data_IF_966332324628
#
_entry.id   IF_966332324628
#
_cell.length_a   1.000
_cell.length_b   1.000
_cell.length_c   1.000
_cell.angle_alpha   90.00
_cell.angle_beta   90.00
_cell.angle_gamma   90.00
#
_symmetry.space_group_name_H-M   'P 1'
#
loop_
_entity.id
_entity.type
_entity.pdbx_description
1 polymer ?
#
# COMPACT_ATOMS: atom_id res chain seq x y z
N UNK A 1 28.13 32.42 -68.57
CA UNK A 1 27.80 31.38 -67.71
C UNK A 1 26.01 31.16 -67.19
N UNK A 2 25.92 29.68 -67.41
CA UNK A 2 24.66 29.28 -67.10
C UNK A 2 24.63 28.96 -65.09
N UNK A 3 23.37 29.74 -64.35
CA UNK A 3 23.96 29.22 -63.17
C UNK A 3 23.75 27.91 -62.87
N UNK A 4 24.16 27.39 -61.86
CA UNK A 4 24.41 25.57 -61.38
C UNK A 4 23.27 25.82 -60.94
N UNK A 5 22.41 24.69 -61.10
CA UNK A 5 21.00 23.96 -60.02
C UNK A 5 21.69 23.77 -59.06
N UNK A 6 21.47 24.20 -57.76
CA UNK A 6 21.71 23.71 -56.81
C UNK A 6 20.45 22.41 -56.33
N UNK A 7 21.05 21.18 -56.48
CA UNK A 7 20.05 20.01 -56.03
C UNK A 7 19.62 20.17 -54.88
N UNK A 8 18.38 20.88 -54.45
CA UNK A 8 17.61 20.74 -53.04
C UNK A 8 17.99 19.65 -53.20
N UNK A 9 18.37 19.01 -52.01
CA UNK A 9 17.85 17.38 -51.48
C UNK A 9 16.18 17.33 -51.04
N UNK A 10 15.48 16.90 -51.60
CA UNK A 10 14.04 16.67 -51.31
C UNK A 10 13.37 16.56 -49.59
N UNK A 11 12.41 17.26 -49.49
CA UNK A 11 12.52 17.23 -47.86
C UNK A 11 12.52 15.73 -46.89
N UNK A 12 12.19 14.72 -47.79
CA UNK A 12 11.86 13.37 -47.34
C UNK A 12 12.83 12.63 -47.30
N UNK A 13 14.25 13.13 -47.65
CA UNK A 13 15.51 13.10 -47.65
C UNK A 13 16.09 13.40 -46.55
N UNK A 14 15.78 14.44 -46.28
CA UNK A 14 16.52 14.99 -45.08
C UNK A 14 16.80 14.42 -43.72
N UNK A 15 17.42 14.32 -43.29
CA UNK A 15 18.21 13.64 -42.20
C UNK A 15 17.41 14.32 -40.67
N UNK A 16 16.83 12.82 -39.91
CA UNK A 16 15.86 13.10 -38.90
C UNK A 16 16.33 12.48 -37.84
N UNK A 17 16.40 12.86 -36.37
CA UNK A 17 16.27 11.83 -35.39
C UNK A 17 15.43 10.88 -34.93
N UNK A 18 14.63 10.65 -35.71
CA UNK A 18 13.30 9.71 -35.63
C UNK A 18 12.84 9.13 -36.58
N UNK A 19 12.93 7.97 -36.99
CA UNK A 19 12.19 6.83 -37.93
C UNK A 19 11.08 6.87 -38.07
N UNK A 20 9.85 6.95 -36.99
CA UNK A 20 8.71 7.69 -37.34
C UNK A 20 8.34 8.17 -37.88
N UNK A 21 9.01 9.61 -37.67
CA UNK A 21 9.11 10.78 -38.34
C UNK A 21 9.48 10.79 -39.67
N UNK A 22 10.94 9.83 -40.27
CA UNK A 22 11.14 9.73 -41.08
C UNK A 22 10.19 8.88 -42.08
N UNK A 23 9.63 7.76 -41.31
CA UNK A 23 8.77 7.25 -42.38
C UNK A 23 7.29 7.91 -42.50
N UNK A 24 6.78 8.74 -41.56
CA UNK A 24 5.71 9.54 -41.90
C UNK A 24 5.76 10.64 -43.07
N UNK A 25 7.19 11.09 -43.18
CA UNK A 25 7.85 11.92 -43.63
C UNK A 25 7.28 11.57 -45.41
N UNK A 26 8.37 10.31 -45.64
CA UNK A 26 8.22 9.43 -46.90
C UNK A 26 6.85 9.07 -47.46
N UNK A 27 5.82 8.49 -46.31
CA UNK A 27 4.37 8.53 -47.09
C UNK A 27 3.77 9.89 -46.95
N UNK A 28 4.29 11.16 -46.54
CA UNK A 28 3.44 12.83 -47.05
C UNK A 28 4.24 13.29 -47.84
N UNK A 29 5.78 12.91 -48.83
CA UNK A 29 5.73 12.53 -49.69
C UNK A 29 4.75 12.74 -50.69
N UNK A 30 4.35 11.04 -50.55
CA UNK A 30 3.76 10.55 -51.85
C UNK A 30 2.54 11.34 -51.86
N UNK A 31 1.68 11.93 -50.58
CA UNK A 31 0.00 12.46 -50.70
C UNK A 31 0.22 14.08 -50.92
N UNK A 32 1.19 14.63 -50.23
CA UNK A 32 0.90 15.94 -50.00
C UNK A 32 2.19 16.53 -50.62
N UNK A 33 3.47 16.31 -50.81
CA UNK A 33 4.04 17.14 -51.27
C UNK A 33 4.43 18.08 -52.57
N UNK A 34 4.80 18.80 -52.41
CA UNK A 34 4.63 19.81 -53.72
C UNK A 34 5.55 19.32 -55.39
N UNK A 35 6.30 18.34 -55.11
CA UNK A 35 6.99 17.20 -56.01
C UNK A 35 6.49 16.06 -56.08
N UNK A 36 5.18 16.01 -55.20
CA UNK A 36 4.65 14.47 -55.49
C UNK A 36 4.36 14.11 -56.53
N UNK A 37 4.09 14.21 -57.77
CA UNK A 37 3.46 14.30 -59.20
C UNK A 37 4.86 13.63 -59.47
N UNK A 38 5.94 14.45 -59.68
CA UNK A 38 7.06 14.09 -60.55
C UNK A 38 7.58 12.99 -59.52
N UNK A 39 7.23 12.72 -57.74
CA UNK A 39 7.54 11.40 -57.14
C UNK A 39 6.80 9.92 -58.40
N UNK A 40 5.45 10.44 -58.34
CA UNK A 40 4.49 9.41 -58.24
C UNK A 40 4.88 8.68 -60.19
N UNK A 41 5.15 9.95 -60.95
CA UNK A 41 5.71 9.23 -62.21
C UNK A 41 6.58 8.59 -62.28
N UNK A 42 8.06 8.48 -61.59
CA UNK A 42 9.10 8.35 -61.18
C UNK A 42 9.09 6.28 -60.69
N UNK A 43 7.63 6.48 -60.13
CA UNK A 43 7.45 5.05 -59.46
C UNK A 43 5.88 4.13 -60.33
N UNK A 44 5.88 4.89 -60.98
CA UNK A 44 4.78 4.48 -62.29
C UNK A 44 2.57 4.39 -61.21
N UNK A 45 3.26 5.07 -60.54
CA UNK A 45 2.05 5.68 -59.44
C UNK A 45 1.93 4.27 -58.50
N UNK A 46 2.51 3.99 -58.29
CA UNK A 46 3.25 2.31 -57.69
C UNK A 46 3.40 2.79 -56.50
N UNK A 47 2.65 2.91 -55.39
CA UNK A 47 2.69 3.12 -53.72
C UNK A 47 3.55 2.36 -53.02
N UNK A 48 3.44 0.81 -53.58
CA UNK A 48 4.12 -0.40 -53.05
C UNK A 48 5.88 -0.54 -53.50
N UNK A 49 5.43 -0.44 -54.90
CA UNK A 49 7.18 0.13 -55.36
C UNK A 49 7.99 0.79 -54.40
N UNK A 50 7.22 1.71 -54.31
CA UNK A 50 7.90 3.48 -53.56
C UNK A 50 8.32 3.07 -52.29
N UNK A 51 7.21 2.41 -51.20
CA UNK A 51 7.11 2.05 -49.89
C UNK A 51 8.46 0.71 -50.38
N UNK A 52 8.43 -0.21 -51.11
CA UNK A 52 9.21 -0.99 -50.52
C UNK A 52 10.86 -0.25 -51.23
N UNK A 53 10.79 0.53 -51.93
CA UNK A 53 12.06 1.53 -51.88
C UNK A 53 12.64 1.99 -50.65
N UNK A 54 12.37 2.18 -49.43
CA UNK A 54 12.39 2.63 -48.15
C UNK A 54 13.56 1.91 -47.81
N UNK A 55 14.62 2.82 -47.44
CA UNK A 55 15.99 2.20 -46.82
C UNK A 55 16.23 2.95 -45.73
N UNK A 56 16.70 2.41 -44.43
CA UNK A 56 16.59 2.81 -43.49
C UNK A 56 18.83 3.09 -43.77
N UNK A 57 19.29 4.01 -43.36
CA UNK A 57 20.74 4.20 -42.89
C UNK A 57 21.19 3.44 -41.86
N UNK A 58 22.39 2.74 -41.94
CA UNK A 58 23.56 2.17 -41.03
C UNK A 58 23.18 2.87 -39.53
N UNK A 59 23.19 4.32 -39.72
CA UNK A 59 23.36 4.89 -38.34
C UNK A 59 21.22 4.99 -38.06
N UNK A 60 20.23 4.51 -38.77
CA UNK A 60 19.03 4.47 -38.52
C UNK A 60 18.78 2.86 -37.78
N UNK A 61 19.93 2.02 -38.51
CA UNK A 61 19.66 1.11 -37.82
C UNK A 61 20.68 0.50 -36.60
N UNK A 62 21.25 1.59 -36.17
CA UNK A 62 21.80 1.20 -34.83
C UNK A 62 20.73 2.12 -33.86
N UNK A 63 20.60 3.05 -34.60
CA UNK A 63 19.67 3.94 -33.84
C UNK A 63 18.14 2.58 -33.15
N UNK A 64 17.71 2.02 -34.40
CA UNK A 64 16.96 1.13 -33.92
C UNK A 64 16.88 0.04 -32.74
N UNK A 65 18.74 -0.82 -32.92
CA UNK A 65 19.13 -1.62 -31.99
C UNK A 65 19.14 -1.09 -30.68
N UNK A 66 19.41 -0.29 -30.44
CA UNK A 66 19.61 0.50 -29.08
C UNK A 66 18.30 0.84 -28.55
N UNK A 67 17.40 1.72 -29.39
CA UNK A 67 15.71 1.61 -28.78
C UNK A 67 15.20 0.25 -28.47
N UNK A 68 15.11 -0.66 -28.76
CA UNK A 68 15.35 -1.87 -28.88
C UNK A 68 15.75 -2.88 -27.81
N UNK A 69 17.04 -2.28 -27.50
CA UNK A 69 17.82 -2.64 -26.44
C UNK A 69 17.66 -1.95 -25.07
N UNK A 70 17.21 -1.00 -25.09
CA UNK A 70 16.76 0.25 -24.31
C UNK A 70 15.08 -0.50 -23.22
N UNK A 71 14.57 -0.96 -24.53
CA UNK A 71 13.01 -1.34 -24.43
C UNK A 71 13.07 -2.88 -24.07
N UNK A 72 13.97 -3.69 -24.20
CA UNK A 72 14.50 -4.88 -24.00
C UNK A 72 14.54 -4.71 -22.26
N UNK A 73 15.91 -4.00 -21.92
CA UNK A 73 16.26 -3.67 -20.99
C UNK A 73 15.22 -3.11 -19.63
N UNK A 74 14.24 -2.31 -20.41
CA UNK A 74 13.67 -1.77 -19.50
C UNK A 74 11.74 -3.08 -18.94
N UNK A 75 12.02 -3.80 -19.99
CA UNK A 75 11.16 -4.98 -20.08
C UNK A 75 11.79 -6.38 -18.84
N UNK A 76 13.05 -6.58 -18.76
CA UNK A 76 13.69 -7.34 -18.45
C UNK A 76 13.92 -6.67 -16.74
N UNK A 77 14.02 -5.45 -16.39
CA UNK A 77 13.62 -4.84 -15.21
C UNK A 77 12.49 -5.03 -14.57
N UNK A 78 11.87 -4.38 -15.90
CA UNK A 78 10.18 -5.19 -15.23
C UNK A 78 9.81 -6.26 -14.52
N UNK A 79 10.24 -7.58 -15.64
CA UNK A 79 9.73 -8.93 -15.10
C UNK A 79 10.97 -9.07 -13.61
N UNK A 80 12.08 -8.62 -13.82
CA UNK A 80 12.80 -9.12 -12.79
C UNK A 80 12.27 -8.63 -11.56
N UNK A 81 11.52 -7.17 -11.88
CA UNK A 81 10.62 -6.79 -10.08
C UNK A 81 9.63 -7.25 -9.98
N UNK A 82 8.60 -7.80 -11.13
CA UNK A 82 7.30 -8.70 -10.84
C UNK A 82 7.58 -10.16 -10.24
N UNK A 83 8.60 -10.38 -10.46
CA UNK A 83 9.41 -11.75 -9.94
C UNK A 83 10.22 -11.49 -8.23
N UNK A 84 10.33 -10.61 -8.09
CA UNK A 84 10.89 -10.25 -6.74
C UNK A 84 9.48 -9.58 -5.83
N UNK A 85 8.64 -9.10 -6.75
CA UNK A 85 7.20 -9.23 -5.93
C UNK A 85 6.38 -9.95 -5.56
N UNK A 86 6.60 -10.78 -6.92
CA UNK A 86 5.75 -12.45 -6.28
C UNK A 86 6.09 -13.21 -5.24
N UNK A 87 7.76 -12.93 -4.95
CA UNK A 87 8.13 -13.57 -3.89
C UNK A 87 7.73 -13.13 -2.52
N UNK A 88 7.70 -11.45 -2.09
CA UNK A 88 6.70 -11.18 -1.44
C UNK A 88 5.50 -11.03 -0.92
N UNK A 89 4.51 -11.57 -2.07
CA UNK A 89 3.35 -11.49 -1.82
C UNK A 89 3.30 -13.36 -1.37
N UNK A 90 4.22 -14.01 -1.92
CA UNK A 90 4.06 -15.72 -1.62
C UNK A 90 3.84 -15.65 -0.22
N UNK A 91 5.68 -15.14 0.49
CA UNK A 91 5.57 -14.78 1.97
C UNK A 91 4.66 -14.32 2.69
N UNK A 92 3.86 -12.90 2.20
CA UNK A 92 3.04 -13.06 3.31
C UNK A 92 1.12 -13.38 3.36
N UNK A 93 1.43 -14.59 2.10
CA UNK A 93 0.51 -15.26 2.45
C UNK A 93 0.62 -16.51 3.12
N UNK A 94 1.99 -17.16 3.20
CA UNK A 94 2.40 -17.92 4.07
C UNK A 94 2.34 -17.39 5.25
N UNK A 95 2.56 -16.44 6.22
CA UNK A 95 2.17 -15.29 7.49
C UNK A 95 0.88 -15.36 7.44
N UNK A 96 0.08 -15.07 6.52
CA UNK A 96 -1.72 -14.95 7.15
C UNK A 96 -1.76 -16.61 7.04
N UNK A 97 -1.56 -17.18 6.37
CA UNK A 97 -1.96 -18.86 6.63
C UNK A 97 -1.08 -19.39 8.13
N UNK A 98 0.05 -18.72 8.51
CA UNK A 98 0.13 -19.51 9.89
C UNK A 98 -0.89 -18.57 11.05
N UNK A 99 -0.87 -17.52 10.92
CA UNK A 99 -1.50 -16.58 11.67
C UNK A 99 -2.94 -17.26 11.80
N UNK A 100 -3.79 -17.77 10.56
CA UNK A 100 -4.71 -18.53 10.69
C UNK A 100 -4.76 -19.91 11.34
N UNK A 101 -3.88 -20.80 11.05
CA UNK A 101 -3.59 -22.03 11.73
C UNK A 101 -3.42 -21.43 13.07
N UNK A 102 -2.48 -20.51 13.63
CA UNK A 102 -2.46 -20.34 15.05
C UNK A 102 -3.54 -19.92 15.35
N UNK A 103 -4.63 -19.75 14.83
CA UNK A 103 -6.08 -19.03 15.34
C UNK A 103 -6.98 -19.89 16.04
N UNK A 104 -6.58 -21.08 15.10
CA UNK A 104 -6.97 -22.40 14.87
C UNK A 104 -6.84 -23.70 15.46
N UNK A 105 -5.51 -23.82 15.83
CA UNK A 105 -5.08 -24.99 16.19
C UNK A 105 -4.52 -24.98 17.58
N UNK A 106 -3.97 -24.07 18.23
CA UNK A 106 -4.28 -23.91 19.87
C UNK A 106 -4.36 -22.94 20.75
N UNK A 107 -5.41 -23.34 21.18
CA UNK A 107 -6.31 -22.49 21.67
C UNK A 107 -5.81 -22.25 23.67
N UNK A 108 -4.66 -22.66 23.97
CA UNK A 108 -4.32 -22.23 25.45
C UNK A 108 -2.72 -21.99 24.88
N UNK A 109 -2.15 -21.86 24.10
CA UNK A 109 -0.30 -22.11 23.59
C UNK A 109 -0.24 -20.33 23.42
N UNK A 110 0.98 -19.82 24.09
CA UNK A 110 1.56 -18.69 23.37
C UNK A 110 1.66 -18.88 22.03
N UNK A 111 1.18 -17.70 21.05
CA UNK A 111 1.46 -17.77 19.68
C UNK A 111 3.08 -17.93 19.25
N UNK A 112 3.29 -19.22 18.06
CA UNK A 112 4.71 -19.17 17.80
C UNK A 112 5.79 -17.73 18.12
N UNK A 113 6.76 -17.68 18.28
CA UNK A 113 7.39 -17.02 18.36
C UNK A 113 8.32 -16.38 17.02
N UNK A 114 8.59 -17.01 16.05
CA UNK A 114 8.45 -16.65 14.48
C UNK A 114 7.40 -15.97 13.42
N UNK A 115 6.18 -15.77 14.53
CA UNK A 115 5.05 -15.12 13.87
C UNK A 115 5.41 -13.34 13.38
N UNK A 116 5.24 -13.03 12.21
CA UNK A 116 5.75 -11.92 12.01
C UNK A 116 4.82 -10.47 12.64
N UNK A 117 5.36 -9.63 12.87
CA UNK A 117 4.26 -8.37 13.25
C UNK A 117 3.80 -7.94 12.07
N UNK A 118 2.51 -7.51 12.07
CA UNK A 118 1.70 -6.97 10.92
C UNK A 118 1.90 -5.34 11.35
N UNK A 119 2.34 -4.92 10.52
CA UNK A 119 2.06 -3.25 10.15
C UNK A 119 0.81 -2.98 8.87
N UNK A 120 0.43 -2.10 9.15
CA UNK A 120 -0.40 -1.22 8.10
C UNK A 120 0.02 -0.12 8.18
N UNK A 121 0.05 0.40 6.86
CA UNK A 121 1.02 1.61 6.74
C UNK A 121 -0.53 2.30 5.21
N UNK A 122 -0.50 3.45 5.28
CA UNK A 122 -0.56 4.73 4.68
C UNK A 122 -0.43 5.88 4.38
N UNK A 123 -0.62 6.69 3.00
CA UNK A 123 0.34 8.03 2.73
C UNK A 123 -0.74 8.81 2.23
N UNK A 124 -0.66 10.09 2.67
CA UNK A 124 -1.72 11.21 2.70
C UNK A 124 -0.71 12.34 1.74
N UNK A 125 -1.43 12.63 0.73
CA UNK A 125 -1.03 13.30 -0.47
C UNK A 125 0.11 13.12 -2.22
N UNK A 126 0.05 13.93 -2.35
CA UNK A 126 0.38 13.55 -4.04
C UNK A 126 1.94 14.10 -4.29
N UNK A 127 2.55 12.50 -4.38
CA UNK A 127 4.09 12.51 -4.73
C UNK A 127 4.58 13.86 -5.52
N UNK A 128 3.99 13.55 -6.61
CA UNK A 128 4.49 15.09 -7.94
C UNK A 128 4.01 15.90 -7.86
N UNK A 129 2.80 16.35 -7.42
CA UNK A 129 2.77 17.98 -7.17
C UNK A 129 2.53 18.50 -5.78
N UNK A 130 2.07 17.73 -4.63
CA UNK A 130 2.07 18.45 -3.45
C UNK A 130 3.05 17.98 -2.19
N UNK A 131 4.05 17.20 -2.62
CA UNK A 131 4.36 16.05 -1.45
C UNK A 131 3.52 15.28 -0.69
N UNK A 132 4.18 14.52 0.00
CA UNK A 132 3.42 13.57 1.18
C UNK A 132 3.38 14.39 2.17
N UNK A 133 1.85 14.52 3.13
CA UNK A 133 1.33 15.39 4.07
C UNK A 133 1.39 14.63 4.98
N UNK A 134 1.13 13.39 4.83
CA UNK A 134 1.15 12.28 6.05
C UNK A 134 1.55 10.86 5.93
N UNK A 135 1.66 10.53 6.85
CA UNK A 135 2.34 9.20 6.79
C UNK A 135 1.62 8.48 7.99
N UNK A 136 0.33 7.28 7.93
CA UNK A 136 -0.25 6.78 8.74
C UNK A 136 0.67 5.30 8.58
N UNK A 137 0.19 4.86 10.53
CA UNK A 137 0.73 3.20 10.73
C UNK A 137 -0.16 2.96 11.51
N UNK A 138 -0.20 1.49 11.33
CA UNK A 138 -1.16 0.73 12.70
C UNK A 138 -0.30 -0.75 12.79
N UNK A 139 0.23 -1.02 13.96
CA UNK A 139 1.14 -2.31 14.10
C UNK A 139 0.19 -3.15 14.75
N UNK A 140 0.24 -4.70 14.49
CA UNK A 140 -0.07 -5.53 15.82
C UNK A 140 0.83 -6.48 15.64
N UNK A 141 1.01 -6.98 17.14
CA UNK A 141 1.83 -7.87 17.37
C UNK A 141 1.36 -8.94 17.90
N UNK A 142 1.58 -10.06 17.17
CA UNK A 142 0.82 -11.00 17.68
C UNK A 142 1.10 -12.03 18.78
N UNK A 143 2.65 -11.61 19.20
CA UNK A 143 2.31 -12.22 20.53
C UNK A 143 2.25 -11.10 21.88
N UNK A 144 1.47 -9.93 21.75
CA UNK A 144 1.08 -9.08 22.31
C UNK A 144 -0.24 -8.59 22.29
N UNK A 145 -1.15 -9.51 21.89
CA UNK A 145 -2.12 -9.05 21.60
C UNK A 145 -3.02 -8.00 22.57
N UNK A 146 -2.41 -7.84 23.95
CA UNK A 146 -3.05 -7.11 25.20
C UNK A 146 -3.03 -5.78 24.64
N UNK A 147 -1.54 -5.51 24.58
CA UNK A 147 -1.31 -4.26 24.41
C UNK A 147 -2.07 -3.49 22.75
N UNK A 148 -3.08 -4.54 22.22
CA UNK A 148 -4.09 -4.07 21.11
C UNK A 148 -3.52 -3.57 19.36
N UNK A 149 -4.12 -2.61 19.11
CA UNK A 149 -3.80 -2.72 17.77
C UNK A 149 -3.15 -0.61 17.99
N UNK A 150 -1.59 -0.91 18.02
CA UNK A 150 -0.76 0.47 18.16
C UNK A 150 -0.90 1.53 17.07
N UNK A 151 -1.58 2.33 17.07
CA UNK A 151 -1.72 3.46 15.66
C UNK A 151 -0.62 4.55 16.02
N UNK A 152 -0.04 5.17 14.74
CA UNK A 152 0.53 6.44 14.91
C UNK A 152 0.19 7.33 13.04
N UNK A 153 -0.46 8.13 13.60
CA UNK A 153 0.07 9.19 12.45
C UNK A 153 0.92 10.55 12.38
N UNK A 154 1.86 10.26 11.55
CA UNK A 154 3.05 11.23 11.15
C UNK A 154 2.54 12.37 10.03
N UNK A 155 2.52 13.89 10.97
CA UNK A 155 1.81 14.45 9.75
C UNK A 155 3.32 15.64 9.53
N UNK A 156 3.11 16.09 8.20
CA UNK A 156 4.09 17.41 8.05
C UNK A 156 3.31 18.56 8.78
N UNK A 157 4.32 19.39 9.12
CA UNK A 157 3.96 20.87 9.99
C UNK A 157 3.59 21.75 9.36
N UNK A 158 3.45 21.55 7.55
CA UNK A 158 2.91 22.26 6.58
C UNK A 158 1.56 21.85 6.76
N UNK A 159 1.05 20.70 6.96
CA UNK A 159 -0.39 20.62 6.74
C UNK A 159 -1.42 21.33 7.83
N UNK A 160 -2.38 21.75 7.09
CA UNK A 160 -3.65 22.21 7.75
C UNK A 160 -4.40 21.53 8.40
N UNK A 161 -4.46 21.06 9.71
CA UNK A 161 -5.24 19.68 9.94
C UNK A 161 -6.88 19.75 9.34
N UNK A 162 -6.71 18.31 8.29
CA UNK A 162 -7.72 17.96 8.07
C UNK A 162 -8.55 16.95 8.50
N UNK A 163 -8.34 16.24 9.52
CA UNK A 163 -9.05 15.12 9.86
C UNK A 163 -8.52 14.77 11.40
N UNK A 164 -9.61 14.46 12.49
CA UNK A 164 -8.74 14.01 14.00
C UNK A 164 -7.91 12.68 13.64
N UNK A 165 -6.70 12.60 14.03
CA UNK A 165 -6.38 11.18 14.53
C UNK A 165 -7.33 10.32 15.97
N UNK A 166 -7.80 9.10 15.18
CA UNK A 166 -8.18 8.51 16.58
C UNK A 166 -7.78 7.64 17.22
N UNK A 167 -6.56 6.96 16.91
CA UNK A 167 -5.97 5.92 17.13
C UNK A 167 -4.71 6.37 17.84
N UNK A 168 -4.21 6.56 18.54
CA UNK A 168 -2.89 6.73 19.62
C UNK A 168 -2.46 7.85 19.05
N UNK A 169 -1.12 7.76 18.76
CA UNK A 169 0.20 8.99 18.92
C UNK A 169 -0.26 10.12 17.58
N UNK A 170 -0.08 11.15 17.84
CA UNK A 170 -0.01 12.10 16.62
C UNK A 170 0.94 12.83 16.88
N UNK A 171 1.99 12.86 15.83
CA UNK A 171 3.56 13.12 15.99
C UNK A 171 3.14 14.47 14.62
N UNK A 172 4.28 15.52 14.88
CA UNK A 172 4.20 16.36 13.95
C UNK A 172 5.88 16.11 13.50
N UNK A 173 6.12 16.14 12.02
CA UNK A 173 7.48 15.89 11.99
C UNK A 173 7.59 17.43 10.48
N UNK A 174 8.87 17.04 10.48
CA UNK A 174 9.47 18.06 8.54
C UNK A 174 9.48 17.16 7.90
N UNK A 175 9.24 17.48 6.64
CA UNK A 175 9.09 16.57 5.39
C UNK A 175 10.93 15.53 5.54
N UNK A 176 12.09 16.61 5.71
CA UNK A 176 13.11 15.94 5.59
C UNK A 176 13.72 14.97 6.73
N UNK A 177 12.87 14.61 7.86
CA UNK A 177 12.78 13.30 8.53
C UNK A 177 11.96 12.52 8.17
N UNK A 178 10.52 12.74 7.37
CA UNK A 178 10.33 11.47 7.17
C UNK A 178 10.30 9.91 6.82
N UNK A 179 11.56 10.18 5.48
CA UNK A 179 12.25 8.73 5.47
C UNK A 179 13.09 8.15 6.49
N UNK A 180 13.55 8.83 7.51
CA UNK A 180 14.53 8.58 8.54
C UNK A 180 13.58 7.32 9.26
N UNK A 181 12.39 8.75 9.37
CA UNK A 181 11.31 8.17 10.60
C UNK A 181 10.35 6.66 9.93
N UNK A 182 10.28 6.28 8.70
CA UNK A 182 9.73 5.48 8.41
C UNK A 182 11.03 4.13 8.65
N UNK A 183 11.89 4.56 7.83
CA UNK A 183 13.30 3.57 8.22
C UNK A 183 13.31 3.14 9.58
N UNK A 184 13.51 4.04 10.54
CA UNK A 184 13.28 3.58 12.06
C UNK A 184 12.01 2.66 12.34
N UNK A 185 10.99 2.82 12.25
CA UNK A 185 9.56 2.47 12.09
C UNK A 185 9.79 0.84 11.56
N UNK A 186 10.28 0.79 10.18
CA UNK A 186 10.46 -0.85 9.74
C UNK A 186 11.47 -1.20 9.87
N UNK A 187 12.95 -1.08 10.36
CA UNK A 187 14.00 -1.43 10.35
C UNK A 187 14.10 -2.23 11.71
N UNK A 188 12.73 -1.83 12.60
CA UNK A 188 12.41 -2.51 14.19
C UNK A 188 13.65 -2.87 14.96
N UNK A 189 13.69 -4.23 15.96
CA UNK A 189 14.65 -5.30 16.12
C UNK A 189 14.77 -5.88 14.84
N UNK A 190 15.92 -5.66 14.21
CA UNK A 190 16.50 -6.70 13.03
C UNK A 190 16.08 -8.15 12.68
N UNK A 191 15.57 -8.72 14.45
CA UNK A 191 15.39 -10.06 14.11
C UNK A 191 13.87 -10.11 14.11
N UNK A 192 13.02 -9.52 13.74
CA UNK A 192 11.58 -10.06 13.81
C UNK A 192 11.29 -9.69 12.70
N UNK A 193 10.32 -10.45 11.93
CA UNK A 193 9.75 -10.58 10.99
C UNK A 193 8.59 -10.03 10.69
N UNK A 194 8.48 -8.95 9.61
CA UNK A 194 7.27 -7.72 9.64
C UNK A 194 6.87 -8.28 8.05
N UNK A 195 5.48 -7.86 8.36
CA UNK A 195 4.70 -7.79 7.15
C UNK A 195 3.39 -6.93 6.75
N UNK A 196 3.84 -5.67 5.91
CA UNK A 196 3.35 -4.57 5.39
C UNK A 196 1.81 -5.03 4.48
N UNK A 197 0.80 -4.37 5.30
CA UNK A 197 -0.50 -4.47 4.86
C UNK A 197 -0.76 -2.92 4.29
N UNK A 198 -1.79 -2.86 3.72
CA UNK A 198 -2.06 -1.68 3.09
C UNK A 198 -3.75 -1.87 1.71
N UNK A 199 -3.78 -0.27 2.24
CA UNK A 199 -5.54 -0.69 1.55
C UNK A 199 -5.34 -0.69 -0.11
N UNK A 200 -4.57 0.10 -0.64
CA UNK A 200 -3.80 0.30 -1.86
C UNK A 200 -2.07 0.25 -2.00
N UNK A 201 -1.36 -1.18 -0.93
CA UNK A 201 -0.08 -1.13 -1.09
C UNK A 201 1.01 -1.09 -1.93
N UNK A 202 0.65 -0.79 -3.06
CA UNK A 202 1.64 -0.84 -4.44
C UNK A 202 1.74 1.06 -4.52
N UNK A 203 0.45 1.63 -4.08
CA UNK A 203 0.86 3.15 -4.47
C UNK A 203 1.77 3.47 -3.49
N UNK A 204 1.40 2.90 -2.00
CA UNK A 204 2.29 3.22 -0.80
C UNK A 204 3.74 2.91 -0.54
N UNK A 205 4.20 1.81 -1.35
CA UNK A 205 5.59 1.20 -2.19
C UNK A 205 5.83 1.49 -2.90
N UNK A 206 4.97 2.14 -3.48
CA UNK A 206 5.61 3.45 -4.49
C UNK A 206 6.13 5.00 -4.52
N UNK A 207 5.71 5.45 -3.26
CA UNK A 207 5.75 6.49 -2.33
C UNK A 207 6.93 6.30 -1.95
N UNK A 208 7.35 4.90 -0.96
CA UNK A 208 8.17 4.97 -0.36
C UNK A 208 9.22 4.58 -1.13
N UNK A 209 9.14 4.12 -2.50
CA UNK A 209 10.68 4.29 -3.13
C UNK A 209 10.80 5.86 -3.85
N UNK A 210 10.02 6.54 -4.14
CA UNK A 210 10.16 8.12 -4.17
C UNK A 210 10.95 8.89 -3.18
N UNK A 211 10.44 8.58 -2.14
CA UNK A 211 11.01 8.78 -0.84
C UNK A 211 12.29 8.58 -0.58
N UNK A 212 12.82 7.34 -1.29
CA UNK A 212 14.13 6.73 -1.15
C UNK A 212 14.42 5.74 -0.17
N UNK A 213 13.35 5.04 0.29
CA UNK A 213 13.36 4.02 1.49
C UNK A 213 12.70 3.07 0.71
N UNK A 214 13.27 2.16 0.20
CA UNK A 214 12.85 1.22 -1.05
C UNK A 214 12.38 -0.25 -0.05
N UNK A 215 11.32 -0.54 -0.02
CA UNK A 215 10.88 -1.84 0.81
C UNK A 215 12.68 -2.89 0.49
N UNK A 216 13.04 -3.16 -0.40
CA UNK A 216 13.92 -4.11 -0.49
C UNK A 216 15.38 -3.33 0.30
N UNK A 217 15.74 -2.55 1.11
CA UNK A 217 16.35 -1.74 1.88
C UNK A 217 15.83 -2.75 3.71
N UNK A 218 15.16 -3.27 3.84
CA UNK A 218 14.44 -3.85 5.14
C UNK A 218 14.65 -5.47 4.78
N UNK A 219 15.57 -6.14 5.39
CA UNK A 219 15.86 -7.70 5.48
C UNK A 219 14.74 -8.09 6.03
N UNK A 220 14.19 -7.50 7.25
CA UNK A 220 13.41 -8.30 8.13
C UNK A 220 12.27 -7.82 7.94
N UNK A 221 11.63 -7.32 6.79
CA UNK A 221 10.06 -7.65 5.87
C UNK A 221 10.28 -8.29 5.05
N UNK A 222 9.31 -9.61 5.41
CA UNK A 222 9.65 -10.51 4.76
C UNK A 222 8.47 -11.15 4.26
N UNK A 223 7.13 -9.99 3.97
CA UNK A 223 6.30 -10.40 2.89
C UNK A 223 5.50 -8.44 3.00
N UNK A 224 5.06 -8.16 1.48
CA UNK A 224 4.45 -7.62 1.21
C UNK A 224 3.18 -8.23 0.41
N UNK A 225 2.07 -7.89 1.05
CA UNK A 225 0.66 -7.99 0.01
C UNK A 225 0.83 -7.20 -1.40
N UNK A 226 0.44 -7.96 -2.36
CA UNK A 226 0.62 -6.45 -3.80
C UNK A 226 -0.25 -7.18 -5.02
N UNK A 227 -0.58 -6.39 -5.72
CA UNK A 227 -0.38 -6.95 -7.27
C UNK A 227 -0.40 -5.74 -7.87
N UNK A 228 0.02 -5.86 -9.26
CA UNK A 228 0.56 -4.33 -9.83
C UNK A 228 -0.14 -5.16 -11.46
N UNK A 229 -0.87 -6.01 -11.26
CA UNK A 229 -1.69 -6.12 -13.04
C UNK A 229 -2.78 -5.16 -13.25
N UNK A 230 -3.09 -4.24 -14.58
CA UNK A 230 -3.55 -3.48 -15.10
C UNK A 230 -4.89 -3.96 -15.28
N UNK A 231 -5.43 -5.63 -15.09
CA UNK A 231 -6.23 -6.64 -15.57
C UNK A 231 -6.56 -7.38 -14.14
N UNK A 232 -5.98 -7.68 -13.49
CA UNK A 232 -6.47 -8.39 -12.20
C UNK A 232 -6.31 -7.80 -10.98
N UNK A 233 -7.43 -8.83 -10.15
CA UNK A 233 -7.70 -8.34 -9.21
C UNK A 233 -7.08 -8.26 -7.61
N UNK A 234 -7.11 -6.62 -7.44
CA UNK A 234 -6.26 -6.28 -6.45
C UNK A 234 -6.19 -6.95 -4.69
N UNK A 235 -5.41 -6.85 -3.99
CA UNK A 235 -4.81 -8.21 -2.64
C UNK A 235 -5.66 -8.13 -1.56
N UNK A 236 -5.94 -7.34 -0.97
CA UNK A 236 -6.70 -6.55 0.01
C UNK A 236 -8.92 -7.35 -0.66
N UNK A 237 -8.44 -6.93 -2.10
CA UNK A 237 -9.18 -7.01 -3.06
C UNK A 237 -9.45 -8.86 -3.12
N UNK A 238 -8.63 -9.60 -2.61
CA UNK A 238 -8.15 -11.22 -3.21
C UNK A 238 -8.41 -11.75 -1.99
N UNK A 239 -8.24 -11.80 -0.54
CA UNK A 239 -8.65 -12.19 -0.14
C UNK A 239 -10.36 -11.78 0.10
N UNK A 240 -10.90 -10.72 -0.59
CA UNK A 240 -11.90 -10.17 -0.73
C UNK A 240 -12.31 -11.26 -1.92
N UNK A 241 -11.71 -11.15 -3.24
CA UNK A 241 -12.20 -12.50 -4.38
C UNK A 241 -11.91 -13.62 -3.89
N UNK A 242 -11.04 -14.38 -2.75
CA UNK A 242 -11.57 -15.63 -2.46
C UNK A 242 -13.16 -15.62 -1.77
N UNK A 243 -13.71 -14.85 -1.27
CA UNK A 243 -14.82 -14.78 -0.31
C UNK A 243 -16.24 -13.90 -1.57
N UNK A 244 -15.64 -13.03 -2.59
CA UNK A 244 -16.49 -12.09 -2.98
C UNK A 244 -16.52 -11.95 -4.31
N UNK A 245 -15.86 -12.81 -5.60
CA UNK A 245 -15.87 -12.52 -6.60
C UNK A 245 -16.38 -11.65 -7.33
N UNK A 246 -16.98 -11.37 -6.96
CA UNK A 246 -17.72 -9.61 -8.33
C UNK A 246 -17.11 -8.21 -7.73
N UNK A 247 -16.06 -8.15 -7.11
CA UNK A 247 -15.91 -7.09 -6.53
C UNK A 247 -14.45 -6.20 -6.71
N UNK A 248 -14.67 -5.58 -7.98
CA UNK A 248 -13.75 -4.59 -8.39
C UNK A 248 -14.30 -2.96 -7.46
N UNK A 249 -12.72 -2.74 -6.96
CA UNK A 249 -12.72 -1.34 -6.70
C UNK A 249 -13.44 -1.05 -5.47
N UNK A 250 -13.32 -1.15 -3.93
CA UNK A 250 -13.71 -0.88 -3.04
C UNK A 250 -13.02 0.03 -2.40
N UNK A 251 -13.72 1.13 -2.18
CA UNK A 251 -12.95 2.04 -0.75
C UNK A 251 -12.78 1.38 0.31
N UNK A 252 -11.78 1.84 0.80
CA UNK A 252 -11.77 1.57 2.51
C UNK A 252 -13.08 1.84 3.09
N UNK A 253 -14.03 2.85 3.46
CA UNK A 253 -15.66 2.77 3.62
C UNK A 253 -16.11 1.97 3.47
N UNK A 254 -16.58 1.24 2.17
CA UNK A 254 -17.24 0.57 1.61
C UNK A 254 -16.57 -0.81 1.74
N UNK A 255 -15.66 -1.30 2.07
CA UNK A 255 -14.87 -2.47 2.61
C UNK A 255 -15.09 -2.50 4.62
N UNK A 256 -15.11 -1.43 4.96
CA UNK A 256 -15.52 -1.56 6.85
C UNK A 256 -17.41 -1.34 6.43
N UNK A 257 -17.94 -1.14 5.73
CA UNK A 257 -19.00 -0.88 6.12
C UNK A 257 -19.46 -2.66 4.93
N UNK A 258 -18.93 -3.24 4.44
CA UNK A 258 -19.13 -4.81 4.22
C UNK A 258 -18.95 -5.66 5.33
N UNK A 259 -17.68 -5.08 5.90
CA UNK A 259 -17.27 -6.37 7.27
C UNK A 259 -18.55 -5.86 8.56
N UNK A 260 -18.97 -5.03 8.28
CA UNK A 260 -19.60 -4.03 9.60
C UNK A 260 -18.52 -3.40 10.71
N UNK A 261 -17.73 -2.71 9.97
CA UNK A 261 -16.97 -2.80 11.21
C UNK A 261 -17.40 -1.22 11.38
N UNK A 262 -17.87 -0.65 12.57
CA UNK A 262 -17.91 0.73 12.79
C UNK A 262 -16.89 1.44 12.96
N UNK A 263 -17.19 2.81 11.97
CA UNK A 263 -15.96 3.54 11.93
C UNK A 263 -16.57 5.37 12.10
N UNK A 264 -15.66 6.26 12.27
CA UNK A 264 -16.29 7.46 12.83
C UNK A 264 -16.16 8.49 11.40
N UNK A 265 -17.46 9.33 11.12
CA UNK A 265 -17.75 9.92 10.39
C UNK A 265 -17.05 11.13 9.91
N UNK A 266 -15.99 11.19 8.74
CA UNK A 266 -15.41 12.43 8.56
C UNK A 266 -13.96 12.24 9.28
N UNK A 267 -13.32 10.84 9.23
CA UNK A 267 -11.99 10.62 9.69
C UNK A 267 -10.76 10.05 8.82
N UNK A 268 -11.70 9.34 7.85
CA UNK A 268 -11.29 9.31 6.23
C UNK A 268 -10.36 10.88 6.13
N UNK A 269 -9.48 10.56 5.54
CA UNK A 269 -8.05 11.19 4.88
C UNK A 269 -7.70 11.77 6.25
N UNK A 270 -7.10 11.09 6.99
CA UNK A 270 -5.70 10.84 7.87
C UNK A 270 -5.60 9.41 7.81
N UNK A 271 -3.90 9.51 7.30
CA UNK A 271 -3.23 8.20 6.98
C UNK A 271 -3.21 7.70 7.74
N UNK A 272 -3.50 8.18 9.16
CA UNK A 272 -2.88 7.18 10.67
C UNK A 272 -4.49 6.53 11.27
N UNK A 273 -5.73 6.93 10.97
CA UNK A 273 -6.89 6.44 10.56
C UNK A 273 -7.27 5.15 9.81
N UNK A 274 -6.32 5.78 8.19
CA UNK A 274 -6.82 4.78 7.23
C UNK A 274 -6.03 3.23 7.47
N UNK A 275 -4.34 3.63 8.15
CA UNK A 275 -4.04 2.92 8.30
C UNK A 275 -4.56 1.65 9.48
N UNK A 276 -4.87 2.43 10.54
CA UNK A 276 -5.44 1.78 11.64
C UNK A 276 -6.89 0.88 11.15
N UNK A 277 -7.63 1.53 10.41
CA UNK A 277 -9.21 0.80 9.78
C UNK A 277 -8.53 -0.18 8.91
N UNK A 278 -7.30 -0.15 7.75
CA UNK A 278 -6.89 -1.10 7.12
C UNK A 278 -6.80 -2.30 8.04
N UNK A 279 -5.72 -2.30 9.31
CA UNK A 279 -5.39 -3.63 10.16
C UNK A 279 -6.82 -4.34 10.52
N UNK A 280 -7.77 -3.27 10.70
CA UNK A 280 -9.26 -3.99 11.62
C UNK A 280 -9.74 -4.65 10.24
N UNK A 281 -10.23 -4.27 8.99
CA UNK A 281 -10.23 -5.02 7.60
C UNK A 281 -9.42 -6.25 7.78
N UNK A 282 -8.22 -6.15 7.89
CA UNK A 282 -6.98 -7.15 7.95
C UNK A 282 -7.66 -7.98 8.80
N UNK A 283 -7.73 -7.70 10.15
CA UNK A 283 -8.33 -8.68 10.70
C UNK A 283 -9.34 -9.61 10.85
N UNK A 284 -10.31 -9.15 10.61
CA UNK A 284 -11.66 -9.36 9.89
C UNK A 284 -11.22 -10.11 9.49
N UNK A 285 -10.87 -9.96 7.97
CA UNK A 285 -10.73 -11.13 6.73
C UNK A 285 -9.86 -12.10 7.65
N UNK A 286 -9.07 -12.21 8.70
CA UNK A 286 -8.44 -13.10 8.93
C UNK A 286 -9.39 -14.39 9.86
N UNK A 287 -10.14 -13.43 10.84
CA UNK A 287 -11.29 -14.07 11.56
C UNK A 287 -12.14 -14.95 10.41
N UNK A 288 -12.31 -14.30 9.62
CA UNK A 288 -13.47 -14.99 8.66
C UNK A 288 -12.65 -16.33 8.15
N UNK A 289 -11.69 -16.07 7.95
CA UNK A 289 -10.55 -17.62 7.43
C UNK A 289 -10.61 -18.39 8.64
N UNK A 290 -10.57 -18.06 9.72
CA UNK A 290 -10.67 -19.23 10.54
C UNK A 290 -11.76 -19.65 10.80
N UNK A 291 -12.70 -19.07 10.72
CA UNK A 291 -14.34 -19.33 10.94
C UNK A 291 -14.76 -20.73 9.39
N UNK A 292 -14.31 -20.57 8.35
CA UNK A 292 -14.10 -21.27 7.26
C UNK A 292 -13.11 -22.75 7.72
N UNK A 293 -12.25 -22.56 7.85
CA UNK A 293 -11.34 -23.85 8.60
C UNK A 293 -12.07 -24.11 9.22
N UNK A 294 -12.61 -23.45 10.79
CA UNK A 294 -13.07 -24.17 11.61
C UNK A 294 -14.13 -25.33 11.33
N UNK A 295 -15.74 -24.14 10.40
CA UNK A 295 -16.35 -25.19 9.85
C UNK A 295 -16.02 -26.50 8.95
N UNK A 296 -14.87 -26.59 7.89
CA UNK A 296 -14.18 -27.39 7.06
C UNK A 296 -13.91 -28.40 7.86
N UNK A 297 -13.14 -28.29 8.97
CA UNK A 297 -12.35 -29.50 9.46
C UNK A 297 -13.14 -29.93 10.93
N UNK A 298 -14.93 -29.47 10.98
CA UNK A 298 -15.26 -30.32 11.93
C UNK A 298 -15.46 -30.51 13.39
N UNK A 299 -14.18 -29.52 13.42
CA UNK A 299 -13.45 -29.20 15.04
C UNK A 299 -14.60 -28.33 15.57
N UNK A 300 -15.45 -28.33 16.07
CA UNK A 300 -16.61 -27.93 16.63
C UNK A 300 -16.08 -28.23 17.89
N UNK A 301 -14.82 -28.30 18.27
CA UNK A 301 -14.22 -28.05 19.81
C UNK A 301 -14.77 -26.67 20.24
N UNK A 302 -15.86 -26.98 21.37
CA UNK A 302 -16.53 -26.09 22.17
C UNK A 302 -15.02 -25.72 23.25
N UNK A 303 -14.29 -25.43 23.06
CA UNK A 303 -13.24 -25.25 24.00
C UNK A 303 -14.09 -24.17 25.29
N UNK A 304 -14.03 -24.94 26.96
CA UNK A 304 -13.76 -24.34 27.76
C UNK A 304 -12.89 -23.96 27.81
N UNK A 305 -12.80 -22.55 28.12
CA UNK A 305 -11.19 -22.10 28.84
C UNK A 305 -11.76 -20.63 28.80
N UNK A 306 -11.16 -19.41 29.31
CA UNK A 306 -11.47 -18.10 29.45
C UNK A 306 -11.79 -17.01 28.52
N UNK A 307 -12.37 -16.16 28.63
CA UNK A 307 -12.16 -15.27 27.13
C UNK A 307 -11.16 -14.89 26.48
N UNK A 308 -10.22 -14.19 27.84
CA UNK A 308 -9.64 -13.20 28.14
C UNK A 308 -8.16 -13.38 27.59
N UNK A 309 -8.02 -15.22 27.43
CA UNK A 309 -6.60 -15.94 26.46
C UNK A 309 -6.24 -16.44 24.80
N UNK A 310 -7.64 -16.22 24.16
CA UNK A 310 -7.44 -16.64 22.64
C UNK A 310 -7.42 -15.75 22.03
N UNK A 311 -5.95 -16.20 21.56
CA UNK A 311 -5.52 -15.19 19.58
C UNK A 311 -6.74 -15.25 19.18
N UNK A 312 -7.52 -16.21 18.79
CA UNK A 312 -8.53 -16.03 18.00
C UNK A 312 -9.91 -14.81 18.59
N UNK A 313 -10.02 -14.95 19.54
CA UNK A 313 -11.04 -14.57 20.36
C UNK A 313 -10.54 -12.25 20.82
N UNK A 314 -9.32 -12.56 20.95
CA UNK A 314 -8.70 -10.98 21.14
C UNK A 314 -8.72 -10.56 19.46
N UNK A 315 -8.62 -11.16 18.38
CA UNK A 315 -8.08 -10.75 17.11
C UNK A 315 -9.44 -10.00 16.61
N UNK A 316 -10.62 -11.40 16.96
CA UNK A 316 -11.60 -10.77 16.63
C UNK A 316 -12.28 -9.71 17.53
N UNK A 317 -12.22 -9.40 18.82
CA UNK A 317 -12.05 -8.27 19.40
C UNK A 317 -11.46 -6.50 19.01
N UNK A 318 -10.71 -6.83 18.29
CA UNK A 318 -9.63 -5.62 18.07
C UNK A 318 -10.44 -5.49 16.51
N UNK A 319 -10.56 -6.32 15.69
CA UNK A 319 -10.74 -6.50 14.35
C UNK A 319 -12.58 -5.67 14.19
N UNK A 320 -13.03 -5.28 15.23
CA UNK A 320 -15.00 -5.12 15.77
C UNK A 320 -14.22 -3.82 16.82
N UNK A 321 -13.12 -3.80 17.26
CA UNK A 321 -13.10 -2.24 18.48
C UNK A 321 -13.31 -0.84 17.80
N UNK A 322 -14.28 -0.58 18.46
CA UNK A 322 -15.14 1.45 17.84
C UNK A 322 -13.86 1.85 18.74
N UNK A 323 -13.60 3.05 17.81
CA UNK A 323 -12.62 3.94 17.89
C UNK A 323 -13.68 4.81 19.46
N UNK A 324 -12.68 4.93 20.36
CA UNK A 324 -12.86 5.55 21.63
C UNK A 324 -12.95 7.09 21.35
N UNK A 325 -13.64 7.87 21.37
CA UNK A 325 -13.75 9.28 21.05
C UNK A 325 -13.84 9.92 22.36
N UNK A 326 -12.51 10.79 21.58
CA UNK A 326 -11.79 12.12 22.85
C UNK A 326 -12.47 12.38 24.18
N UNK A 327 -14.56 12.23 23.74
CA UNK A 327 -15.23 12.86 24.44
C UNK A 327 -15.78 11.63 25.90
N UNK A 328 -15.60 10.07 25.50
CA UNK A 328 -15.67 9.42 25.50
C UNK A 328 -14.73 8.26 26.83
N UNK A 329 -13.29 8.99 26.32
CA UNK A 329 -11.99 8.78 27.20
C UNK A 329 -12.26 10.25 28.09
N UNK A 330 -12.41 11.13 27.93
CA UNK A 330 -12.81 12.69 28.82
C UNK A 330 -13.56 11.91 30.03
N UNK A 331 -14.57 11.57 29.24
CA UNK A 331 -16.01 10.94 30.37
C UNK A 331 -15.81 9.69 31.36
N UNK A 332 -14.63 8.85 31.07
CA UNK A 332 -14.29 7.64 31.63
C UNK A 332 -13.20 8.18 32.76
N UNK A 333 -12.16 9.12 32.04
CA UNK A 333 -11.09 9.95 33.18
C UNK A 333 -12.29 10.58 34.40
N UNK A 334 -13.02 11.48 33.80
CA UNK A 334 -13.95 12.61 34.75
C UNK A 334 -14.69 11.19 35.67
N UNK A 335 -14.98 9.79 35.33
CA UNK A 335 -15.49 9.25 36.04
C UNK A 335 -14.90 8.30 37.00
N UNK A 336 -13.51 7.71 36.62
CA UNK A 336 -12.64 6.99 37.45
C UNK A 336 -11.65 8.12 38.39
N UNK A 337 -11.46 9.68 37.94
CA UNK A 337 -11.09 10.31 39.15
C UNK A 337 -12.22 10.31 40.07
N UNK A 338 -13.58 11.05 39.79
CA UNK A 338 -14.43 10.62 41.00
C UNK A 338 -14.76 9.64 41.73
N UNK A 339 -14.43 8.53 41.33
CA UNK A 339 -14.19 6.93 41.97
C UNK A 339 -13.26 6.96 42.99
N UNK A 340 -11.97 7.58 42.74
CA UNK A 340 -11.02 7.74 43.73
C UNK A 340 -11.04 8.71 44.39
N UNK A 341 -12.00 9.64 44.21
CA UNK A 341 -12.48 10.95 44.96
C UNK A 341 -13.51 10.37 46.05
N UNK A 342 -14.28 9.54 45.43
CA UNK A 342 -15.41 8.75 46.28
C UNK A 342 -14.61 7.49 47.81
N UNK A 343 -13.42 7.32 47.41
CA UNK A 343 -12.91 6.39 47.84
C UNK A 343 -12.33 6.77 49.42
N UNK A 344 -11.56 7.43 49.86
CA UNK A 344 -10.96 8.56 50.49
C UNK A 344 -12.38 8.39 52.11
N UNK A 345 -13.28 8.28 52.14
CA UNK A 345 -14.29 8.92 53.62
C UNK A 345 -14.86 7.41 54.30
N UNK A 346 -14.79 6.38 53.67
CA UNK A 346 -15.07 4.81 54.65
C UNK A 346 -14.11 4.10 55.43
N UNK A 347 -12.85 4.70 56.24
CA UNK A 347 -12.46 4.67 56.69
C UNK A 347 -12.66 5.09 58.45
N UNK A 348 -13.95 5.28 59.36
CA UNK A 348 -14.05 5.55 60.80
C UNK A 348 -12.83 5.05 61.76
N UNK A 349 -12.19 6.08 61.98
CA UNK A 349 -12.21 5.89 63.70
C UNK A 349 -11.84 6.92 64.66
N UNK A 350 -13.61 5.84 65.05
CA UNK A 350 -13.86 6.53 66.61
C UNK A 350 -13.04 6.63 67.49
N UNK A 351 -12.67 7.33 68.09
CA UNK A 351 -12.75 7.20 69.79
C UNK A 351 -11.55 7.63 70.33
N UNK A 352 -11.20 8.70 70.77
CA UNK A 352 -9.93 9.30 71.55
C UNK A 352 -10.12 10.58 72.55
N UNK A 353 -11.49 11.01 73.61
CA UNK A 353 -11.32 12.18 74.35
C UNK A 353 -10.41 11.31 75.67
N UNK A 354 -9.37 12.39 75.22
CA UNK A 354 -8.77 12.63 76.54
C UNK A 354 -8.73 14.46 76.99
N UNK A 355 -9.55 14.78 77.71
CA UNK A 355 -9.20 15.95 78.55
C UNK A 355 -8.09 15.86 80.02
N UNK A 356 -7.08 16.75 79.82
CA UNK A 356 -6.47 17.25 80.85
C UNK A 356 -6.39 18.57 80.80
N UNK A 357 -6.72 19.56 80.98
CA UNK A 357 -7.28 20.90 81.41
C UNK A 357 -7.95 21.80 81.99
#
# INVERSE_FOLDING_TARGET
MTPQSQQTIPKHLLPTTSIKLKQRRWRQAWYHDKERESLREMWHHDIKAYLAGFRLSDADHDQIIEQGMAAFTTLLIRMLKHAQFADYERRGHTACADLVTTMTSQPNSLPPSDLPIFIAIDFEGEVHNRGITEFGLARLHPQNLQSGIQGMDLALSSKRSRGKFLFGEYVRIDSVQLPDVIRNELRGDKRRKMVLVGHSISSELHTMRVLGVPIEAFENVVGSKFSSSPTGPNPVIWLLALYLPRLKGFSLQGLLDHLQIGYEDNTFHCAGNDAYYTMQAFLALMVHRADGVTRKTGSGAVACGDPETRMYERIKELAWKKALLKREVRSRMDAEAYRKDGQEDECGVFGGMCEDG
#
